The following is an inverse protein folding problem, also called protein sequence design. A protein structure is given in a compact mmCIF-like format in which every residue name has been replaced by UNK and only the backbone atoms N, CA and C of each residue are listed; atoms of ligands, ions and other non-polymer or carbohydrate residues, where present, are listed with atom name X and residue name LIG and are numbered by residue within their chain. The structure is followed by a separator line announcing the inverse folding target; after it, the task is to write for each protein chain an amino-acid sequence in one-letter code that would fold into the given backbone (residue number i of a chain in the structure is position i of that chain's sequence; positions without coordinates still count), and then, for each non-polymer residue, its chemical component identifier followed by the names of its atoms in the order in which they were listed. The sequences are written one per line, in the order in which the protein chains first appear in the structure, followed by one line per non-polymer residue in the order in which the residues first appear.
data_IF_553288174294
#
_entry.id   IF_553288174294
#
_cell.length_a   1.000
_cell.length_b   1.000
_cell.length_c   1.000
_cell.angle_alpha   90.00
_cell.angle_beta   90.00
_cell.angle_gamma   90.00
#
_symmetry.space_group_name_H-M   'P 1'
#
loop_
_entity.id
_entity.type
_entity.pdbx_description
1 polymer ?
#
# COMPACT_ATOMS: atom_id res chain seq x y z
N UNK A 1 0.28 36.78 -16.87
CA UNK A 1 0.26 35.59 -16.01
C UNK A 1 -0.06 35.84 -14.77
N UNK A 2 -1.56 35.58 -14.55
CA UNK A 2 -2.58 35.76 -13.44
C UNK A 2 -3.38 34.59 -13.21
N UNK A 3 -2.88 33.94 -13.06
CA UNK A 3 -3.78 32.33 -13.28
C UNK A 3 -3.41 30.80 -12.23
N UNK A 4 -2.96 31.76 -11.14
CA UNK A 4 -2.64 30.72 -10.13
C UNK A 4 -3.67 31.14 -8.42
N UNK A 5 -3.98 32.28 -8.67
CA UNK A 5 -4.67 32.71 -7.40
C UNK A 5 -6.21 32.52 -7.04
N UNK A 6 -6.94 31.77 -8.52
CA UNK A 6 -8.26 31.66 -8.39
C UNK A 6 -8.70 30.69 -7.94
N UNK A 7 -7.87 29.35 -8.16
CA UNK A 7 -8.49 28.06 -7.62
C UNK A 7 -8.13 27.93 -6.29
N UNK A 8 -8.08 28.46 -4.92
CA UNK A 8 -7.62 28.21 -3.79
C UNK A 8 -8.37 28.85 -2.79
N UNK A 9 -9.93 29.69 -3.71
CA UNK A 9 -11.24 30.70 -3.18
C UNK A 9 -12.10 29.18 -2.94
N UNK A 10 -11.89 28.35 -3.73
CA UNK A 10 -13.00 27.55 -4.20
C UNK A 10 -12.96 26.59 -3.03
N UNK A 11 -12.02 26.61 -1.85
CA UNK A 11 -11.73 25.05 -0.61
C UNK A 11 -11.36 26.37 0.54
N UNK A 12 -12.62 27.07 0.46
CA UNK A 12 -12.73 28.17 1.33
C UNK A 12 -11.76 28.94 2.32
N UNK A 13 -9.77 28.82 1.54
CA UNK A 13 -8.79 29.06 1.83
C UNK A 13 -8.39 30.87 1.36
N UNK A 14 -8.53 31.44 2.69
CA UNK A 14 -8.27 32.65 2.35
C UNK A 14 -6.81 33.28 2.67
N UNK A 15 -6.04 33.04 1.17
CA UNK A 15 -4.67 33.52 1.21
C UNK A 15 -4.94 35.11 1.68
N UNK A 16 -4.23 35.50 3.02
CA UNK A 16 -3.64 36.25 3.33
C UNK A 16 -1.98 36.55 3.38
N UNK A 17 -1.62 37.46 2.66
CA UNK A 17 -0.67 37.85 2.11
C UNK A 17 0.10 38.43 3.04
N UNK A 18 0.99 37.54 4.08
CA UNK A 18 1.75 38.58 5.13
C UNK A 18 3.45 38.89 4.43
N UNK A 19 3.86 39.76 4.92
CA UNK A 19 5.13 40.84 3.89
C UNK A 19 6.18 39.48 4.07
N UNK A 20 6.76 39.96 3.32
CA UNK A 20 7.85 39.17 2.94
C UNK A 20 8.90 38.00 4.06
N UNK A 21 8.27 36.80 4.02
CA UNK A 21 9.47 35.71 5.01
C UNK A 21 10.62 35.41 4.66
N UNK A 22 11.51 35.85 5.47
CA UNK A 22 12.77 35.19 5.02
C UNK A 22 13.15 33.90 4.87
N UNK A 23 13.87 33.56 3.87
CA UNK A 23 13.22 32.28 3.02
C UNK A 23 13.98 31.49 3.75
N UNK A 24 15.18 31.99 5.11
CA UNK A 24 15.60 30.73 5.71
C UNK A 24 14.09 30.26 6.62
N UNK A 25 13.34 31.04 6.92
CA UNK A 25 12.38 30.53 7.99
C UNK A 25 11.73 28.99 7.05
N UNK A 26 11.57 30.07 5.52
CA UNK A 26 11.12 28.71 4.55
C UNK A 26 11.72 27.25 4.54
N UNK A 27 13.06 27.66 4.67
CA UNK A 27 14.33 25.89 4.70
C UNK A 27 14.28 25.57 5.66
N UNK A 28 13.96 26.24 6.93
CA UNK A 28 13.95 25.80 8.28
C UNK A 28 12.58 24.74 8.64
N UNK A 29 11.88 25.35 7.87
CA UNK A 29 10.37 24.61 7.70
C UNK A 29 9.93 23.39 7.06
N UNK A 30 10.88 23.29 5.78
CA UNK A 30 11.08 22.40 5.09
C UNK A 30 11.90 20.82 5.97
N UNK A 31 13.07 22.01 6.36
CA UNK A 31 14.41 21.16 7.27
C UNK A 31 13.33 20.71 8.34
N UNK A 32 12.67 21.58 8.90
CA UNK A 32 11.40 20.28 10.34
C UNK A 32 10.50 19.71 9.72
N UNK A 33 10.27 19.78 8.47
CA UNK A 33 9.01 18.64 7.46
C UNK A 33 10.17 17.32 7.22
N UNK A 34 11.05 17.50 7.11
CA UNK A 34 12.17 16.42 6.36
C UNK A 34 12.48 15.77 7.54
N UNK A 35 13.09 16.21 8.41
CA UNK A 35 13.81 15.53 10.09
C UNK A 35 12.90 14.35 10.14
N UNK A 36 11.57 14.26 10.36
CA UNK A 36 10.98 13.56 10.43
C UNK A 36 10.75 12.33 9.79
N UNK A 37 10.82 12.19 8.50
CA UNK A 37 10.95 11.65 7.63
C UNK A 37 11.99 10.58 7.69
N UNK A 38 13.07 11.03 8.01
CA UNK A 38 14.51 10.45 8.60
C UNK A 38 14.63 8.96 9.45
N UNK A 39 13.35 9.47 10.33
CA UNK A 39 13.29 8.33 11.29
C UNK A 39 12.16 7.46 11.80
N UNK A 40 10.97 7.98 10.10
CA UNK A 40 9.48 7.00 10.25
C UNK A 40 9.75 6.01 9.61
N UNK A 41 10.09 4.86 10.45
CA UNK A 41 9.78 3.51 9.71
C UNK A 41 8.75 2.84 8.74
N UNK A 42 9.03 2.94 7.41
CA UNK A 42 7.72 2.80 6.29
C UNK A 42 6.89 2.01 6.71
N UNK A 43 5.45 1.95 7.11
CA UNK A 43 3.98 1.54 7.72
C UNK A 43 4.39 0.58 6.78
N UNK A 44 4.36 -0.93 7.71
CA UNK A 44 5.07 -2.11 6.87
C UNK A 44 3.60 -3.36 6.97
N UNK A 45 2.67 -3.96 5.73
CA UNK A 45 2.02 -4.48 6.18
C UNK A 45 2.08 -6.08 5.93
N UNK A 46 1.42 -6.86 7.06
CA UNK A 46 1.84 -8.37 6.28
C UNK A 46 0.71 -9.00 5.55
N UNK A 47 1.08 -9.38 4.58
CA UNK A 47 0.49 -10.70 3.22
C UNK A 47 0.38 -12.53 3.71
N UNK A 48 -0.18 -12.41 4.54
CA UNK A 48 -0.56 -14.24 4.12
C UNK A 48 -1.18 -14.78 3.16
N UNK A 49 -0.66 -15.81 2.95
CA UNK A 49 -1.53 -16.46 1.25
C UNK A 49 -1.14 -18.11 1.80
N UNK A 50 -2.23 -18.69 1.28
CA UNK A 50 -2.18 -19.82 1.62
C UNK A 50 -3.53 -20.59 -0.01
N UNK A 51 -2.51 -21.35 -0.43
CA UNK A 51 -3.75 -21.70 -1.86
C UNK A 51 -3.40 -23.05 -2.05
N UNK A 52 -4.68 -23.76 -2.64
CA UNK A 52 -5.08 -25.18 -2.23
C UNK A 52 -5.48 -25.97 -3.76
N UNK A 53 -5.05 -26.69 -3.85
CA UNK A 53 -6.05 -27.32 -5.60
C UNK A 53 -6.34 -28.91 -4.89
N UNK A 54 -7.20 -29.12 -5.00
CA UNK A 54 -8.07 -30.58 -4.64
C UNK A 54 -9.14 -30.71 -6.64
N UNK A 55 -8.99 -32.07 -6.49
CA UNK A 55 -9.91 -32.63 -7.76
C UNK A 55 -11.68 -31.84 -7.85
N UNK A 56 -11.79 -31.65 -6.59
CA UNK A 56 -13.02 -30.86 -6.14
C UNK A 56 -13.24 -29.29 -6.74
N UNK A 57 -12.14 -28.18 -5.59
CA UNK A 57 -12.40 -27.34 -5.62
C UNK A 57 -10.70 -26.63 -5.97
N UNK A 58 -10.51 -25.26 -5.78
CA UNK A 58 -9.50 -24.69 -6.62
C UNK A 58 -9.36 -23.18 -5.86
N UNK A 59 -9.11 -23.06 -4.84
CA UNK A 59 -9.18 -21.61 -3.57
C UNK A 59 -7.84 -20.81 -3.29
N UNK A 60 -7.76 -19.98 -2.81
CA UNK A 60 -6.76 -19.79 -2.01
C UNK A 60 -7.43 -18.61 -0.80
N UNK A 61 -6.88 -18.57 0.42
CA UNK A 61 -6.93 -17.62 1.01
C UNK A 61 -5.78 -16.68 0.82
N UNK A 62 -6.52 -15.31 1.52
CA UNK A 62 -5.68 -14.09 1.86
C UNK A 62 -6.03 -13.34 2.62
N UNK A 63 -4.51 -13.31 3.57
CA UNK A 63 -4.92 -12.35 4.97
C UNK A 63 -4.23 -11.11 4.73
N UNK A 64 -4.89 -9.60 4.61
CA UNK A 64 -3.62 -8.70 4.83
C UNK A 64 -4.05 -7.79 6.13
N UNK A 65 -2.63 -7.55 6.65
CA UNK A 65 -2.90 -7.09 7.99
C UNK A 65 -2.48 -5.43 7.74
N UNK A 66 -2.84 -4.58 8.77
CA UNK A 66 -2.72 -3.41 8.26
C UNK A 66 -1.27 -2.61 9.66
N UNK A 67 -0.76 -2.10 9.41
CA UNK A 67 0.34 -1.39 10.12
C UNK A 67 -0.36 -1.32 12.24
N UNK A 68 -1.58 -1.09 11.62
CA UNK A 68 -2.25 -0.43 13.22
C UNK A 68 -3.18 -1.95 13.67
N UNK A 69 -3.07 -2.87 12.61
CA UNK A 69 -3.14 -4.29 13.53
C UNK A 69 -4.44 -4.50 12.64
N UNK A 70 -4.72 -4.40 11.66
CA UNK A 70 -6.47 -3.88 11.02
C UNK A 70 -6.49 -5.90 10.33
N UNK A 71 -7.16 -6.74 10.01
CA UNK A 71 -6.98 -7.81 9.31
C UNK A 71 -8.61 -7.97 8.30
N UNK A 72 -7.88 -7.61 6.92
CA UNK A 72 -8.64 -7.84 5.76
C UNK A 72 -8.51 -9.41 5.23
N UNK A 73 -9.53 -9.75 5.44
CA UNK A 73 -9.50 -11.84 4.97
C UNK A 73 -10.05 -11.38 3.53
N UNK A 74 -9.84 -12.58 2.27
CA UNK A 74 -10.03 -12.42 1.29
C UNK A 74 -10.12 -14.12 0.91
N UNK A 75 -11.03 -14.45 -0.18
CA UNK A 75 -10.77 -15.66 -1.03
C UNK A 75 -10.67 -15.99 -2.28
N UNK A 76 -10.03 -16.44 -2.75
CA UNK A 76 -9.50 -16.76 -4.24
C UNK A 76 -10.08 -18.14 -5.02
N UNK A 77 -10.84 -17.75 -5.77
CA UNK A 77 -11.33 -19.76 -6.38
C UNK A 77 -10.66 -19.08 -8.16
N UNK A 78 -10.24 -20.40 -8.46
CA UNK A 78 -9.79 -20.65 -9.67
C UNK A 78 -10.73 -21.97 -10.51
N UNK A 79 -11.39 -21.05 -11.69
CA UNK A 79 -12.17 -22.17 -12.74
C UNK A 79 -11.34 -23.01 -13.19
N UNK A 80 -9.90 -23.00 -13.30
CA UNK A 80 -9.78 -23.98 -14.33
C UNK A 80 -8.70 -24.73 -13.36
N UNK A 81 -7.69 -26.22 -13.76
CA UNK A 81 -7.28 -26.91 -13.45
C UNK A 81 -6.41 -26.63 -12.93
N UNK A 82 -5.30 -26.09 -11.94
CA UNK A 82 -4.08 -25.46 -11.59
C UNK A 82 -3.92 -26.63 -10.42
N UNK A 83 -2.49 -26.31 -9.90
CA UNK A 83 -1.75 -27.22 -8.92
C UNK A 83 -2.05 -26.43 -8.27
N UNK A 84 -1.07 -27.26 -6.67
CA UNK A 84 -1.36 -26.13 -5.31
C UNK A 84 -0.56 -24.66 -4.98
N UNK A 85 0.31 -24.95 -5.96
CA UNK A 85 1.70 -23.79 -6.40
C UNK A 85 0.85 -22.94 -7.05
N UNK A 86 0.30 -23.31 -8.10
CA UNK A 86 -0.59 -22.10 -9.33
C UNK A 86 -1.39 -21.59 -8.51
N UNK A 87 -2.50 -21.98 -7.53
CA UNK A 87 -3.38 -21.58 -7.12
C UNK A 87 -3.00 -20.53 -5.67
N UNK A 88 -2.10 -21.10 -5.36
CA UNK A 88 -1.26 -20.29 -4.14
C UNK A 88 -0.59 -18.98 -4.99
N UNK A 89 0.32 -19.07 -6.08
CA UNK A 89 0.74 -18.06 -6.85
C UNK A 89 -0.17 -17.51 -7.47
N UNK A 90 -1.50 -17.37 -8.07
CA UNK A 90 -2.41 -16.36 -8.48
C UNK A 90 -3.54 -16.24 -6.79
N UNK A 91 -3.16 -16.45 -6.14
CA UNK A 91 -3.62 -15.56 -4.55
C UNK A 91 -2.83 -14.80 -4.15
N UNK A 92 -1.25 -15.16 -4.33
CA UNK A 92 -0.51 -13.66 -4.11
C UNK A 92 -0.96 -12.90 -4.71
N UNK A 93 -1.33 -13.12 -6.04
CA UNK A 93 -1.16 -11.97 -6.89
C UNK A 93 -2.26 -11.10 -6.84
N UNK A 94 -3.47 -11.71 -6.66
CA UNK A 94 -4.25 -11.13 -6.01
C UNK A 94 -4.46 -10.09 -4.70
N UNK A 95 -3.54 -10.77 -3.58
CA UNK A 95 -3.02 -10.21 -2.08
C UNK A 95 -2.47 -9.26 -2.75
N UNK A 96 -1.07 -9.24 -3.76
CA UNK A 96 -0.50 -8.17 -3.99
C UNK A 96 -1.12 -6.96 -4.73
N UNK A 97 -2.19 -7.44 -5.41
CA UNK A 97 -3.56 -5.91 -5.78
C UNK A 97 -4.09 -5.36 -4.39
N UNK A 98 -4.83 -6.76 -3.73
CA UNK A 98 -5.21 -5.54 -2.51
C UNK A 98 -4.22 -4.71 -1.31
N UNK A 99 -3.15 -4.92 -1.65
CA UNK A 99 -2.34 -4.32 -0.58
C UNK A 99 -1.77 -2.89 -1.67
N UNK A 100 -1.71 -3.25 -2.62
CA UNK A 100 -1.63 -1.73 -3.72
C UNK A 100 -3.27 -0.93 -3.51
N UNK A 101 -3.92 -1.79 -3.87
CA UNK A 101 -5.50 -0.91 -3.54
C UNK A 101 -5.42 -0.76 -1.68
N UNK A 102 -5.10 -1.04 -1.41
CA UNK A 102 -4.84 -0.70 -0.09
C UNK A 102 -3.56 0.68 0.69
N UNK A 103 -2.91 0.76 -0.67
CA UNK A 103 -1.98 2.50 -0.25
C UNK A 103 -1.07 1.39 0.40
N UNK A 104 -0.54 -0.02 0.78
CA UNK A 104 0.40 -0.03 1.34
C UNK A 104 1.92 0.22 0.36
N UNK A 105 2.56 0.65 1.27
CA UNK A 105 4.24 1.06 0.27
C UNK A 105 5.48 0.11 0.76
N UNK A 106 4.94 -1.14 1.97
CA UNK A 106 5.73 -2.33 2.07
C UNK A 106 4.90 -3.04 2.63
N UNK A 107 5.23 -4.19 1.85
CA UNK A 107 4.89 -5.50 2.59
C UNK A 107 5.52 -6.68 2.88
N UNK A 108 5.21 -7.40 4.08
CA UNK A 108 6.06 -8.63 4.36
C UNK A 108 5.36 -9.85 3.82
N UNK A 109 5.59 -10.77 3.04
CA UNK A 109 4.74 -12.01 2.59
C UNK A 109 5.18 -13.07 2.88
N UNK A 110 3.92 -13.77 3.60
CA UNK A 110 4.32 -15.09 4.35
C UNK A 110 3.29 -16.31 3.39
N UNK A 111 3.82 -17.14 2.69
CA UNK A 111 3.47 -18.14 1.55
C UNK A 111 4.27 -19.31 1.86
N UNK A 112 4.04 -20.53 1.65
CA UNK A 112 3.98 -21.64 1.85
C UNK A 112 4.74 -21.95 -0.26
N UNK A 113 4.99 -21.28 -0.77
CA UNK A 113 5.24 -21.39 -2.71
C UNK A 113 6.35 -21.51 -2.40
N UNK A 114 6.86 -22.80 -2.69
CA UNK A 114 8.50 -23.23 -3.15
C UNK A 114 8.82 -22.85 -4.42
N UNK A 115 9.30 -21.84 -4.42
CA UNK A 115 9.72 -20.88 -5.60
C UNK A 115 10.95 -21.75 -5.84
N UNK A 116 11.63 -22.19 -6.86
CA UNK A 116 12.65 -22.73 -7.13
C UNK A 116 13.05 -21.57 -8.13
N UNK A 117 14.57 -20.94 -7.41
CA UNK A 117 15.18 -19.97 -8.29
C UNK A 117 15.84 -20.40 -8.70
N UNK A 118 15.78 -20.85 -10.20
CA UNK A 118 17.47 -21.05 -10.63
C UNK A 118 18.24 -20.40 -11.52
#
# INVERSE_FOLDING_TARGET
MVKCVVELSELGIEFHSRLAIKAQVLADFVVELTYDKASISTPTWDLYVDGSSTSMDRGGGIVLVSPQGDKFKYTTKLEYPSSNNEVEYETLLVGGKLALASWAKQIIIYSDLQLVVN
#
